data_IF_314694547847
#
_entry.id   IF_314694547847
#
_cell.length_a   1.000
_cell.length_b   1.000
_cell.length_c   1.000
_cell.angle_alpha   90.00
_cell.angle_beta   90.00
_cell.angle_gamma   90.00
#
_symmetry.space_group_name_H-M   'P 1'
#
loop_
_entity.id
_entity.type
_entity.pdbx_description
1 polymer ?
#
# COMPACT_ATOMS: atom_id res chain seq x y z
N UNK A 1 -16.55 -23.34 -12.21
CA UNK A 1 -17.82 -24.46 -11.53
C UNK A 1 -16.47 -25.29 -10.59
N UNK A 2 -16.00 -24.87 -9.34
CA UNK A 2 -15.47 -25.73 -8.60
C UNK A 2 -15.83 -26.85 -7.83
N UNK A 3 -16.18 -28.26 -8.54
CA UNK A 3 -16.75 -29.25 -8.58
C UNK A 3 -16.22 -30.37 -7.53
N UNK A 4 -15.23 -29.81 -7.68
CA UNK A 4 -13.42 -30.92 -6.54
C UNK A 4 -13.20 -30.01 -5.84
N UNK A 5 -12.91 -29.69 -4.24
CA UNK A 5 -12.37 -28.87 -3.43
C UNK A 5 -10.79 -29.66 -3.98
N UNK A 6 -10.10 -28.88 -4.73
CA UNK A 6 -8.52 -30.00 -5.46
C UNK A 6 -7.76 -29.56 -3.45
N UNK A 7 -6.79 -30.69 -3.64
CA UNK A 7 -5.93 -30.42 -2.25
C UNK A 7 -5.16 -28.49 -2.80
N UNK A 8 -4.46 -28.47 -1.21
CA UNK A 8 -4.19 -27.24 -1.03
C UNK A 8 -2.59 -26.36 -1.64
N UNK A 9 -2.21 -27.68 -1.82
CA UNK A 9 -1.23 -27.68 -2.81
C UNK A 9 -1.17 -27.44 -4.22
N UNK A 10 -1.87 -27.78 -4.62
CA UNK A 10 -2.95 -27.74 -6.09
C UNK A 10 -2.64 -26.04 -6.30
N UNK A 11 -2.12 -24.66 -5.39
CA UNK A 11 -2.88 -23.82 -5.19
C UNK A 11 -1.19 -22.68 -4.97
N UNK A 12 -0.76 -21.93 -5.68
CA UNK A 12 0.08 -20.98 -5.43
C UNK A 12 0.91 -20.65 -6.00
N UNK A 13 2.66 -20.03 -5.69
CA UNK A 13 3.06 -19.80 -6.16
C UNK A 13 4.35 -20.34 -7.45
N UNK A 14 4.36 -21.68 -6.70
CA UNK A 14 4.98 -22.67 -7.91
C UNK A 14 4.17 -23.78 -8.35
N UNK A 15 2.57 -23.20 -8.11
CA UNK A 15 1.62 -24.53 -9.16
C UNK A 15 1.21 -23.87 -10.36
N UNK A 16 0.36 -24.53 -11.02
CA UNK A 16 -0.02 -23.82 -12.24
C UNK A 16 -1.35 -23.15 -12.14
N UNK A 17 -1.49 -23.33 -10.80
CA UNK A 17 -2.94 -22.25 -10.68
C UNK A 17 -2.10 -20.84 -9.17
N UNK A 18 -1.73 -19.80 -9.70
CA UNK A 18 -0.82 -18.98 -8.89
C UNK A 18 -2.53 -18.02 -8.34
N UNK A 19 -3.53 -17.90 -9.04
CA UNK A 19 -4.70 -17.18 -8.19
C UNK A 19 -5.91 -18.73 -8.63
N UNK A 20 -7.17 -18.23 -8.20
CA UNK A 20 -8.63 -19.27 -7.91
C UNK A 20 -9.65 -17.96 -8.57
N UNK A 21 -9.61 -17.60 -9.57
CA UNK A 21 -11.35 -17.52 -10.17
C UNK A 21 -12.70 -17.98 -10.13
N UNK A 22 -13.42 -17.09 -9.23
CA UNK A 22 -14.64 -17.78 -9.09
C UNK A 22 -16.17 -17.17 -9.61
N UNK A 23 -16.73 -17.89 -10.49
CA UNK A 23 -18.06 -17.08 -10.74
C UNK A 23 -19.05 -17.06 -9.38
N UNK A 24 -19.28 -16.42 -9.08
CA UNK A 24 -20.20 -15.79 -7.50
C UNK A 24 -21.81 -16.36 -7.53
N UNK A 25 -22.45 -16.40 -8.70
CA UNK A 25 -23.73 -16.20 -9.38
C UNK A 25 -23.65 -17.69 -8.68
N UNK A 26 -24.77 -18.01 -7.84
CA UNK A 26 -25.06 -19.54 -7.62
C UNK A 26 -24.29 -20.29 -6.60
N UNK A 27 -23.23 -19.59 -6.00
CA UNK A 27 -22.21 -20.18 -5.20
C UNK A 27 -22.97 -20.52 -3.51
N UNK A 28 -22.10 -21.77 -3.64
CA UNK A 28 -22.62 -22.23 -2.19
C UNK A 28 -21.37 -21.64 -0.90
N UNK A 29 -22.51 -21.26 -0.12
CA UNK A 29 -21.52 -20.81 1.43
C UNK A 29 -20.41 -21.77 1.72
N UNK A 30 -20.91 -22.74 1.95
CA UNK A 30 -20.13 -23.88 2.53
C UNK A 30 -18.87 -24.14 1.85
N UNK A 31 -18.40 -23.72 0.51
CA UNK A 31 -17.42 -23.69 0.13
C UNK A 31 -16.09 -22.28 0.59
N UNK A 32 -16.88 -21.17 1.49
CA UNK A 32 -16.16 -20.36 1.70
C UNK A 32 -14.84 -20.38 2.57
N UNK A 33 -15.07 -21.08 3.92
CA UNK A 33 -13.93 -21.79 4.66
C UNK A 33 -12.48 -22.31 3.57
N UNK A 34 -12.98 -23.07 2.85
CA UNK A 34 -11.71 -23.92 2.25
C UNK A 34 -11.09 -22.47 0.41
N UNK A 35 -12.19 -22.04 0.32
CA UNK A 35 -11.60 -20.80 -0.53
C UNK A 35 -10.38 -19.55 0.27
N UNK A 36 -10.64 -19.49 1.62
CA UNK A 36 -10.05 -18.60 2.49
C UNK A 36 -8.79 -19.04 2.67
N UNK A 37 -8.64 -20.26 3.27
CA UNK A 37 -7.66 -21.23 3.85
C UNK A 37 -6.62 -21.69 2.27
N UNK A 38 -6.65 -21.13 0.69
CA UNK A 38 -5.61 -21.38 0.09
C UNK A 38 -4.73 -20.34 -0.29
N UNK A 39 -3.54 -20.99 -0.37
CA UNK A 39 -2.51 -19.77 -0.61
C UNK A 39 -2.55 -19.32 -1.65
N UNK A 40 -3.65 -18.72 -2.32
CA UNK A 40 -3.02 -17.74 -3.54
C UNK A 40 -4.51 -16.88 -3.52
N UNK A 41 -4.26 -15.60 -4.19
CA UNK A 41 -5.32 -15.21 -4.36
C UNK A 41 -6.43 -15.37 -5.03
N UNK A 42 -7.74 -15.05 -4.38
CA UNK A 42 -9.24 -15.64 -4.46
C UNK A 42 -9.89 -14.30 -5.61
N UNK A 43 -10.45 -14.63 -6.44
CA UNK A 43 -10.86 -13.39 -7.39
C UNK A 43 -12.61 -13.94 -7.94
N UNK A 44 -13.10 -12.90 -6.87
CA UNK A 44 -14.91 -13.23 -7.25
C UNK A 44 -15.27 -12.54 -8.61
N UNK A 45 -16.23 -12.92 -9.16
CA UNK A 45 -16.89 -12.10 -10.38
C UNK A 45 -18.43 -12.19 -9.99
N UNK A 46 -18.70 -11.01 -10.21
CA UNK A 46 -20.36 -10.80 -9.88
C UNK A 46 -19.94 -10.78 -8.22
N UNK A 47 -21.54 -11.37 -7.93
CA UNK A 47 -21.60 -10.99 -6.26
C UNK A 47 -22.59 -12.30 -6.12
N UNK A 48 -22.50 -12.82 -4.68
CA UNK A 48 -23.17 -13.89 -4.41
C UNK A 48 -22.65 -14.55 -3.02
N UNK A 49 -23.19 -15.50 -2.45
CA UNK A 49 -22.67 -16.77 -1.05
C UNK A 49 -21.25 -16.31 -0.59
N UNK A 50 -20.19 -16.42 -1.37
CA UNK A 50 -18.79 -16.92 -1.77
C UNK A 50 -18.11 -15.04 -1.11
N UNK A 51 -18.51 -13.68 -1.71
CA UNK A 51 -18.52 -12.66 -1.90
C UNK A 51 -17.65 -12.56 -0.29
N UNK A 52 -17.52 -12.70 0.73
CA UNK A 52 -16.63 -12.25 1.65
C UNK A 52 -15.37 -12.96 1.55
N UNK A 53 -15.39 -14.49 1.15
CA UNK A 53 -14.25 -14.80 1.34
C UNK A 53 -13.41 -14.61 -0.30
N UNK A 54 -13.68 -13.97 -0.66
CA UNK A 54 -12.92 -13.28 -2.04
C UNK A 54 -12.04 -12.49 -1.70
N UNK A 55 -10.65 -12.32 -2.01
CA UNK A 55 -9.41 -10.80 -1.62
C UNK A 55 -10.01 -10.05 -2.93
N UNK A 56 -10.25 -10.31 -4.14
CA UNK A 56 -10.80 -9.30 -5.28
C UNK A 56 -12.45 -9.61 -5.83
N UNK A 57 -12.82 -8.48 -6.09
CA UNK A 57 -14.21 -8.85 -6.36
C UNK A 57 -14.37 -7.95 -7.61
N UNK A 58 -14.84 -8.57 -8.64
CA UNK A 58 -15.10 -8.03 -10.13
C UNK A 58 -16.39 -8.22 -10.31
N UNK A 59 -16.78 -7.11 -10.90
CA UNK A 59 -18.27 -6.57 -11.53
C UNK A 59 -18.53 -7.62 -12.76
N UNK A 60 -17.43 -7.95 -13.49
CA UNK A 60 -17.36 -8.90 -15.08
C UNK A 60 -16.07 -8.92 -14.99
N UNK A 61 -15.60 -9.89 -16.44
CA UNK A 61 -14.15 -10.07 -16.49
C UNK A 61 -13.41 -9.56 -17.18
N UNK A 62 -13.95 -8.38 -17.51
CA UNK A 62 -12.90 -7.31 -17.88
C UNK A 62 -11.63 -6.92 -17.21
N UNK A 63 -11.38 -6.95 -15.82
CA UNK A 63 -10.32 -6.26 -15.51
C UNK A 63 -9.30 -7.66 -14.77
N UNK A 64 -9.95 -9.32 -15.44
CA UNK A 64 -9.34 -10.40 -14.94
C UNK A 64 -8.20 -10.64 -15.47
N UNK A 65 -7.92 -10.60 -16.90
CA UNK A 65 -6.73 -10.82 -17.64
C UNK A 65 -5.68 -10.05 -17.05
N UNK A 66 -5.57 -8.93 -16.70
CA UNK A 66 -4.72 -7.88 -16.73
C UNK A 66 -3.99 -8.61 -15.04
N UNK A 67 -5.25 -9.27 -14.08
CA UNK A 67 -5.15 -9.15 -12.76
C UNK A 67 -3.81 -10.46 -12.75
N UNK A 68 -4.52 -11.27 -13.47
CA UNK A 68 -3.67 -12.66 -13.89
C UNK A 68 -2.84 -12.48 -14.13
N UNK A 69 -2.33 -11.55 -15.65
CA UNK A 69 -0.89 -11.25 -15.81
C UNK A 69 0.00 -10.60 -14.60
N UNK A 70 -0.28 -9.74 -14.00
CA UNK A 70 0.20 -9.28 -12.56
C UNK A 70 0.58 -10.52 -11.69
N UNK A 71 0.07 -11.25 -11.32
CA UNK A 71 -0.03 -12.60 -10.03
C UNK A 71 0.82 -13.25 -11.16
N UNK A 72 1.06 -13.59 -12.10
CA UNK A 72 1.72 -14.77 -12.85
C UNK A 72 3.23 -14.40 -13.16
N UNK A 73 3.52 -12.48 -12.67
CA UNK A 73 4.41 -12.19 -12.92
C UNK A 73 5.17 -11.91 -11.19
N UNK A 74 4.54 -12.17 -10.55
CA UNK A 74 5.01 -11.48 -8.97
C UNK A 74 4.07 -13.07 -8.01
N UNK A 75 3.59 -14.54 -8.21
CA UNK A 75 2.91 -14.92 -7.35
C UNK A 75 3.05 -15.12 -5.96
N UNK A 76 4.50 -14.99 -5.98
CA UNK A 76 5.05 -15.31 -4.28
C UNK A 76 4.16 -13.62 -3.89
N UNK A 77 4.78 -12.85 -4.14
CA UNK A 77 4.31 -10.95 -3.77
C UNK A 77 2.42 -11.44 -3.39
N UNK A 78 1.82 -12.04 -4.67
CA UNK A 78 1.12 -12.03 -4.69
C UNK A 78 0.21 -12.59 -3.28
N UNK A 79 0.67 -13.87 -3.43
CA UNK A 79 0.60 -14.78 -1.93
C UNK A 79 0.52 -14.19 -0.72
N UNK A 80 1.64 -13.57 -0.73
CA UNK A 80 2.12 -12.94 0.49
C UNK A 80 1.50 -11.58 0.88
N UNK A 81 0.79 -10.90 -0.29
CA UNK A 81 0.07 -9.90 0.14
C UNK A 81 -1.67 -10.10 0.88
N UNK A 82 -1.71 -11.05 -0.04
CA UNK A 82 -3.46 -11.41 0.39
C UNK A 82 -3.50 -12.18 1.62
N UNK A 83 -3.01 -12.96 1.81
CA UNK A 83 -2.32 -13.79 2.84
C UNK A 83 -2.63 -13.00 4.70
N UNK A 84 -1.69 -11.98 3.84
CA UNK A 84 -1.44 -11.33 5.25
C UNK A 84 -2.82 -10.06 5.24
N UNK A 85 -3.23 -9.83 4.21
CA UNK A 85 -4.11 -8.47 4.68
C UNK A 85 -5.49 -9.38 4.80
N UNK A 86 -5.59 -10.79 4.60
CA UNK A 86 -6.63 -11.80 5.70
C UNK A 86 -6.08 -11.82 6.97
N UNK A 87 -4.72 -12.42 7.65
CA UNK A 87 -4.67 -12.58 8.54
C UNK A 87 -4.27 -11.03 9.57
N UNK A 88 -4.27 -9.94 9.23
CA UNK A 88 -4.35 -8.46 9.95
C UNK A 88 -5.79 -8.01 9.85
N UNK A 89 -6.40 -8.03 8.96
CA UNK A 89 -8.14 -7.76 9.07
C UNK A 89 -8.64 -7.20 10.45
N UNK A 90 -8.02 -7.96 11.43
CA UNK A 90 -8.86 -7.84 13.01
C UNK A 90 -7.75 -7.03 13.87
N UNK A 91 -6.52 -6.97 13.27
CA UNK A 91 -5.20 -6.49 14.14
C UNK A 91 -5.45 -5.32 14.38
N UNK A 92 -5.12 -4.75 15.82
CA UNK A 92 -4.39 -3.06 16.24
C UNK A 92 -3.92 -2.72 14.81
N UNK A 93 -3.93 -1.59 14.54
CA UNK A 93 -2.85 -0.76 13.77
C UNK A 93 -1.38 -1.00 14.22
N UNK A 94 -1.19 -0.99 15.72
CA UNK A 94 0.57 -1.72 15.90
C UNK A 94 0.81 -3.03 15.15
N UNK A 95 0.26 -3.99 15.71
CA UNK A 95 0.23 -5.53 15.14
C UNK A 95 0.15 -5.47 14.04
N UNK A 96 -0.76 -4.60 13.23
CA UNK A 96 -0.68 -4.72 11.75
C UNK A 96 0.35 -4.18 11.22
N UNK A 97 0.84 -3.15 11.74
CA UNK A 97 2.38 -2.88 11.31
C UNK A 97 3.33 -3.52 11.53
N UNK A 98 3.64 -4.65 12.31
CA UNK A 98 4.87 -5.08 12.62
C UNK A 98 4.10 -6.19 11.80
N UNK A 99 3.04 -6.75 11.48
CA UNK A 99 2.86 -8.02 10.57
C UNK A 99 3.31 -7.82 9.17
N UNK A 100 2.68 -6.02 8.73
CA UNK A 100 3.29 -6.08 7.35
C UNK A 100 4.83 -5.97 7.26
N UNK A 101 5.59 -5.52 8.20
CA UNK A 101 6.58 -6.10 8.48
C UNK A 101 7.41 -7.36 8.12
N UNK A 102 6.50 -8.09 8.68
CA UNK A 102 7.09 -9.38 8.51
C UNK A 102 6.99 -10.33 7.29
N UNK A 103 5.42 -9.47 6.97
CA UNK A 103 5.43 -10.34 5.49
C UNK A 103 6.23 -9.62 4.58
N UNK A 104 6.68 -8.41 4.51
CA UNK A 104 7.40 -7.73 3.49
C UNK A 104 8.62 -8.41 3.44
N UNK A 105 9.40 -8.25 5.07
CA UNK A 105 11.01 -9.41 5.28
C UNK A 105 10.66 -10.19 4.04
N UNK A 106 9.42 -11.09 4.03
CA UNK A 106 9.46 -12.54 3.32
C UNK A 106 9.94 -12.09 1.88
N UNK A 107 9.55 -10.85 1.46
CA UNK A 107 9.71 -11.00 -0.30
C UNK A 107 10.57 -9.96 -0.31
N UNK A 108 10.97 -9.46 0.52
CA UNK A 108 12.37 -8.36 0.38
C UNK A 108 13.27 -8.82 -0.31
N UNK A 109 13.70 -9.69 0.16
CA UNK A 109 15.03 -10.93 -0.47
C UNK A 109 14.81 -12.12 -1.27
N UNK A 110 13.58 -12.22 -1.69
CA UNK A 110 12.65 -13.08 -2.52
C UNK A 110 13.40 -13.14 -3.87
N UNK A 111 13.10 -14.13 -4.74
CA UNK A 111 13.59 -14.42 -6.30
C UNK A 111 13.29 -12.93 -6.98
N UNK A 112 11.88 -12.71 -7.19
CA UNK A 112 10.95 -11.76 -7.67
C UNK A 112 11.68 -10.67 -7.65
N UNK A 113 11.73 -9.90 -6.36
CA UNK A 113 12.46 -8.44 -5.93
C UNK A 113 14.07 -8.82 -6.66
N UNK A 114 14.91 -9.37 -5.78
CA UNK A 114 15.78 -9.44 -6.84
C UNK A 114 16.34 -9.55 -8.14
N UNK A 115 15.35 -10.27 -8.97
CA UNK A 115 15.43 -10.69 -10.57
C UNK A 115 15.19 -8.94 -10.89
N UNK A 116 13.73 -8.35 -10.22
CA UNK A 116 14.01 -6.92 -10.48
C UNK A 116 14.83 -6.00 -10.41
N UNK A 117 15.68 -6.11 -9.48
CA UNK A 117 16.61 -5.63 -8.71
C UNK A 117 18.03 -5.65 -9.73
N UNK A 118 17.89 -6.62 -9.79
CA UNK A 118 19.30 -7.25 -11.20
C UNK A 118 18.54 -6.59 -12.50
N UNK A 119 18.00 -6.32 -12.77
CA UNK A 119 17.10 -5.54 -13.80
C UNK A 119 16.92 -4.00 -14.01
N UNK A 120 17.17 -3.25 -12.86
CA UNK A 120 16.62 -2.24 -12.46
C UNK A 120 18.05 -1.44 -12.72
N UNK A 121 18.46 -0.74 -13.42
CA UNK A 121 19.47 0.18 -13.71
C UNK A 121 19.02 1.43 -13.54
N UNK A 122 19.82 1.56 -11.97
CA UNK A 122 19.86 2.82 -11.18
C UNK A 122 20.18 4.15 -12.13
N UNK A 123 19.16 4.88 -12.21
CA UNK A 123 19.69 6.34 -12.91
C UNK A 123 20.43 7.08 -12.18
N UNK A 124 21.49 7.15 -13.90
CA UNK A 124 22.94 7.94 -13.40
C UNK A 124 22.56 9.28 -12.97
N UNK A 125 21.10 9.46 -13.86
CA UNK A 125 20.71 11.03 -13.06
C UNK A 125 19.38 11.58 -12.34
N UNK A 126 20.37 10.96 -10.94
CA UNK A 126 19.46 11.02 -10.45
C UNK A 126 19.81 12.37 -10.00
N UNK A 127 18.58 13.16 -9.85
CA UNK A 127 18.17 14.64 -8.68
C UNK A 127 18.95 14.43 -7.52
N UNK A 128 20.12 15.64 -7.31
CA UNK A 128 20.59 15.45 -6.04
C UNK A 128 19.27 16.02 -5.22
N UNK A 129 19.47 14.91 -4.11
CA UNK A 129 18.27 15.20 -3.16
C UNK A 129 18.24 16.58 -2.52
N UNK A 130 17.11 17.54 -2.57
CA UNK A 130 16.86 18.51 -1.92
C UNK A 130 17.26 18.53 -0.81
N UNK A 131 17.76 19.76 -0.59
CA UNK A 131 18.66 20.54 0.11
C UNK A 131 17.74 20.44 1.52
N UNK A 132 16.11 20.82 1.36
CA UNK A 132 15.07 20.91 2.36
C UNK A 132 13.86 20.02 2.12
N UNK A 133 14.17 18.44 2.67
CA UNK A 133 13.20 17.74 1.63
C UNK A 133 11.75 18.09 2.93
N UNK A 134 11.72 18.53 3.40
CA UNK A 134 10.46 19.07 3.93
C UNK A 134 10.04 20.31 4.33
N UNK A 135 9.48 20.82 4.39
CA UNK A 135 9.11 22.11 4.67
C UNK A 135 8.23 22.08 5.84
N UNK A 136 8.72 22.79 6.61
CA UNK A 136 7.67 22.47 7.98
C UNK A 136 7.63 24.13 8.71
N UNK A 137 6.38 24.60 8.64
CA UNK A 137 6.22 25.42 9.29
C UNK A 137 5.12 25.94 10.50
N UNK A 138 5.32 26.09 11.68
CA UNK A 138 3.85 26.45 12.46
C UNK A 138 3.39 27.54 12.18
N UNK A 139 1.97 27.55 12.94
CA UNK A 139 1.13 28.18 12.96
C UNK A 139 -0.16 28.29 13.52
N UNK A 140 0.37 29.07 14.85
CA UNK A 140 -0.63 28.91 16.04
C UNK A 140 -0.13 27.43 16.68
N UNK A 141 -1.30 26.83 16.44
CA UNK A 141 -1.21 25.19 16.93
C UNK A 141 -1.21 24.30 15.90
N UNK A 142 -1.11 24.71 14.38
CA UNK A 142 -0.64 23.70 13.20
C UNK A 142 0.72 23.77 12.90
N UNK A 143 0.60 22.78 12.72
CA UNK A 143 1.83 22.02 11.98
C UNK A 143 1.81 21.99 10.60
N UNK A 144 2.25 22.44 9.53
CA UNK A 144 2.02 22.36 8.39
C UNK A 144 3.51 21.58 7.74
N UNK A 145 3.25 20.86 6.66
CA UNK A 145 4.60 19.74 6.63
C UNK A 145 4.15 19.50 5.17
N UNK A 146 5.00 20.20 3.92
CA UNK A 146 5.00 19.94 2.61
C UNK A 146 6.16 19.20 2.29
N UNK A 147 6.41 18.07 1.80
CA UNK A 147 6.72 16.82 1.06
C UNK A 147 7.70 17.46 -0.14
N UNK A 148 9.17 18.16 0.02
CA UNK A 148 9.42 19.29 -1.06
C UNK A 148 10.75 19.01 -1.56
N UNK A 149 10.79 17.84 -2.64
CA UNK A 149 11.69 17.37 -3.63
C UNK A 149 10.67 17.20 -4.80
N UNK A 150 10.01 18.33 -5.37
CA UNK A 150 9.42 18.54 -6.79
C UNK A 150 9.69 17.56 -7.85
N UNK A 151 11.74 18.11 -8.15
CA UNK A 151 12.29 17.82 -9.25
C UNK A 151 12.63 16.20 -9.21
N UNK A 152 12.34 15.45 -8.12
CA UNK A 152 11.90 13.99 -7.81
C UNK A 152 10.63 13.38 -7.36
N UNK A 153 9.43 14.45 -7.54
CA UNK A 153 7.93 14.31 -7.43
C UNK A 153 7.95 13.55 -6.15
N UNK A 154 8.34 14.28 -5.12
CA UNK A 154 8.34 13.59 -3.53
C UNK A 154 8.63 12.51 -3.54
N UNK A 155 9.34 11.32 -3.91
CA UNK A 155 9.99 10.23 -3.76
C UNK A 155 10.31 10.51 -2.51
N UNK A 156 9.87 9.52 -1.84
CA UNK A 156 10.69 8.74 0.03
C UNK A 156 11.78 7.78 0.05
N UNK A 157 12.53 8.57 0.13
CA UNK A 157 13.93 8.35 0.34
C UNK A 157 14.23 8.47 1.70
N UNK A 158 15.36 7.71 2.17
CA UNK A 158 16.02 7.61 3.50
C UNK A 158 15.99 9.72 3.95
N UNK A 159 16.46 10.67 3.39
CA UNK A 159 16.51 12.06 3.85
C UNK A 159 14.89 12.19 4.09
N UNK A 160 14.15 12.12 3.15
CA UNK A 160 12.91 13.04 3.55
C UNK A 160 11.95 12.04 4.71
N UNK A 161 12.58 10.81 4.73
CA UNK A 161 11.93 9.74 5.10
C UNK A 161 11.81 10.15 7.27
N UNK A 162 13.31 10.59 7.22
CA UNK A 162 14.07 11.19 8.16
C UNK A 162 13.44 12.45 9.20
N UNK A 163 13.65 13.45 7.90
CA UNK A 163 12.73 14.13 8.42
C UNK A 163 11.50 14.51 8.84
N UNK A 164 10.24 13.71 7.67
CA UNK A 164 9.21 13.68 8.44
C UNK A 164 9.13 12.73 9.95
N UNK A 165 9.87 11.66 10.05
CA UNK A 165 9.90 11.17 11.21
C UNK A 165 10.39 12.40 12.29
N UNK A 166 10.88 13.01 12.33
CA UNK A 166 11.48 14.23 13.60
C UNK A 166 10.20 15.06 13.58
N UNK A 167 9.76 15.80 12.52
CA UNK A 167 8.52 16.56 12.42
C UNK A 167 7.68 15.82 13.24
N UNK A 168 7.10 14.53 12.66
CA UNK A 168 6.30 14.04 13.40
C UNK A 168 6.37 13.15 15.15
N UNK A 169 7.75 13.26 15.50
CA UNK A 169 8.40 13.06 16.47
C UNK A 169 7.61 14.36 17.20
N UNK A 170 7.95 16.01 17.02
CA UNK A 170 7.99 17.17 17.42
C UNK A 170 6.29 16.56 18.00
N UNK A 171 5.69 16.84 16.97
CA UNK A 171 4.21 16.51 17.37
C UNK A 171 3.44 15.54 17.92
N UNK A 172 4.36 14.50 18.34
CA UNK A 172 3.81 12.97 19.30
C UNK A 172 3.83 14.38 20.93
N UNK A 173 5.41 15.09 21.13
CA UNK A 173 6.16 15.40 22.33
C UNK A 173 5.06 16.75 22.36
N UNK A 174 4.87 17.61 21.81
CA UNK A 174 4.51 18.68 21.86
C UNK A 174 2.86 19.02 21.71
N UNK A 175 2.36 18.97 22.91
CA UNK A 175 0.67 18.91 22.81
C UNK A 175 -0.07 20.28 22.34
N UNK A 176 0.41 21.31 22.06
CA UNK A 176 -0.14 22.81 21.64
C UNK A 176 0.00 22.78 20.18
N UNK A 177 0.16 21.65 19.74
CA UNK A 177 0.06 21.60 18.12
C UNK A 177 -1.16 20.34 17.94
N UNK A 178 -2.37 21.12 17.89
CA UNK A 178 -3.66 20.42 17.85
C UNK A 178 -4.11 20.04 16.55
N UNK A 179 -3.21 20.50 15.22
CA UNK A 179 -3.29 19.90 14.04
C UNK A 179 -2.14 19.37 13.52
N UNK A 180 -2.42 19.20 12.01
CA UNK A 180 -1.21 18.50 11.25
C UNK A 180 -1.42 18.25 9.88
N UNK A 181 -0.91 19.31 8.93
CA UNK A 181 -1.53 19.75 7.65
C UNK A 181 -0.02 19.15 7.03
N UNK A 182 -0.41 17.83 5.92
CA UNK A 182 0.31 17.15 5.35
C UNK A 182 0.16 17.23 3.43
N UNK A 183 0.81 17.79 3.10
CA UNK A 183 0.77 18.24 1.19
C UNK A 183 2.59 18.21 0.73
N UNK A 184 1.95 17.53 -0.32
CA UNK A 184 3.77 17.86 -1.17
C UNK A 184 3.83 18.97 -2.20
N UNK A 185 4.92 19.61 -2.19
CA UNK A 185 5.41 20.76 -3.23
C UNK A 185 5.09 20.76 -4.59
N UNK A 186 4.78 20.98 -5.31
CA UNK A 186 4.86 20.75 -6.92
C UNK A 186 3.57 19.96 -7.61
N UNK A 187 4.19 19.33 -8.08
CA UNK A 187 2.44 18.77 -9.06
C UNK A 187 2.38 17.14 -8.80
N UNK A 188 2.94 16.81 -7.72
CA UNK A 188 2.58 15.23 -7.02
C UNK A 188 2.50 15.48 -5.34
N UNK A 189 1.77 15.02 -4.64
CA UNK A 189 1.95 14.67 -3.32
C UNK A 189 3.27 13.72 -2.89
N UNK A 190 3.17 12.64 -3.64
CA UNK A 190 4.61 11.96 -3.29
C UNK A 190 4.30 10.27 -4.59
N UNK A 191 5.49 10.24 -5.14
CA UNK A 191 5.37 9.08 -6.06
C UNK A 191 5.77 7.74 -5.56
N UNK A 192 5.83 7.82 -4.32
CA UNK A 192 6.20 6.63 -3.67
C UNK A 192 7.29 6.31 -2.21
N UNK A 193 8.46 5.16 -2.43
CA UNK A 193 10.04 5.04 -2.11
C UNK A 193 10.52 5.08 -3.05
N UNK A 194 11.83 5.86 -2.51
CA UNK A 194 13.41 6.09 -3.83
C UNK A 194 13.61 4.45 -4.60
N UNK A 195 13.19 4.33 -5.81
CA UNK A 195 13.43 2.89 -5.79
C UNK A 195 15.20 2.77 -6.33
N UNK A 196 16.13 3.79 -6.04
CA UNK A 196 17.02 3.99 -6.23
C UNK A 196 18.08 3.47 -5.06
N UNK A 197 18.05 3.32 -4.18
CA UNK A 197 17.49 2.90 -2.46
C UNK A 197 16.96 1.71 -2.03
N UNK A 198 16.20 1.10 -3.11
CA UNK A 198 15.76 -0.38 -2.87
C UNK A 198 17.07 -1.25 -3.04
N UNK A 199 17.15 -2.25 -1.99
CA UNK A 199 17.81 -3.34 -1.42
C UNK A 199 19.37 -2.88 -1.45
N UNK A 200 19.58 -2.13 -0.45
CA UNK A 200 20.62 -1.64 0.29
C UNK A 200 20.18 -2.19 1.33
N UNK A 201 19.50 -2.47 2.38
CA UNK A 201 19.70 -3.37 3.47
C UNK A 201 20.40 -4.59 3.28
N UNK A 202 21.07 -5.40 4.36
CA UNK A 202 21.85 -6.22 3.77
C UNK A 202 20.81 -7.62 4.34
N UNK A 203 20.08 -7.65 5.12
CA UNK A 203 19.31 -8.83 5.41
C UNK A 203 17.36 -8.32 6.05
N UNK A 204 16.80 -9.23 5.79
CA UNK A 204 15.41 -9.30 6.51
C UNK A 204 15.31 -8.41 7.73
N UNK A 205 16.28 -9.27 8.54
CA UNK A 205 16.23 -8.61 10.11
C UNK A 205 16.47 -7.24 10.30
N UNK A 206 17.75 -6.65 10.24
CA UNK A 206 17.86 -5.38 9.86
C UNK A 206 17.12 -4.65 9.11
N UNK A 207 16.90 -5.12 8.27
CA UNK A 207 15.33 -4.09 8.02
C UNK A 207 14.05 -4.53 8.16
N UNK A 208 13.74 -5.25 8.85
CA UNK A 208 12.71 -4.86 10.13
C UNK A 208 12.97 -4.37 11.68
N UNK A 209 14.05 -4.40 11.67
CA UNK A 209 14.41 -3.19 13.01
C UNK A 209 14.36 -1.84 12.33
N UNK A 210 15.02 -1.43 11.40
CA UNK A 210 15.24 -0.11 10.34
C UNK A 210 13.63 0.25 10.84
N UNK A 211 12.70 -0.51 9.91
CA UNK A 211 11.62 -0.07 9.23
C UNK A 211 10.87 -0.07 11.16
N UNK A 212 10.87 -0.64 11.76
CA UNK A 212 10.28 -0.63 13.52
C UNK A 212 10.74 0.73 14.13
N UNK A 213 11.70 1.47 13.66
CA UNK A 213 12.45 2.77 14.05
C UNK A 213 11.60 3.97 13.23
N UNK A 214 12.32 3.46 11.85
CA UNK A 214 12.29 4.80 10.72
C UNK A 214 11.03 4.69 10.07
N UNK A 215 10.19 4.21 9.81
CA UNK A 215 8.91 3.85 9.25
C UNK A 215 7.82 4.93 9.68
N UNK A 216 7.58 6.20 8.98
CA UNK A 216 6.81 7.50 9.39
C UNK A 216 5.28 6.58 10.03
N UNK A 217 5.07 5.16 9.89
CA UNK A 217 3.81 4.66 9.76
C UNK A 217 3.35 4.85 11.79
N UNK A 218 4.36 3.97 12.15
CA UNK A 218 3.79 3.81 13.71
C UNK A 218 3.60 5.49 14.30
N UNK A 219 4.32 6.59 13.41
CA UNK A 219 3.89 8.05 14.33
C UNK A 219 2.49 8.42 13.79
N UNK A 220 2.07 8.14 12.34
CA UNK A 220 1.19 8.64 12.10
C UNK A 220 -0.10 8.28 12.27
N UNK A 221 -0.31 6.93 12.88
CA UNK A 221 -1.03 5.94 13.52
C UNK A 221 -1.91 6.49 14.62
N UNK A 222 -0.43 6.97 15.85
CA UNK A 222 -0.77 8.07 16.71
C UNK A 222 -1.23 8.91 16.55
N UNK A 223 -0.72 9.70 15.64
CA UNK A 223 -1.28 11.44 15.09
C UNK A 223 -2.84 11.28 14.42
N UNK A 224 -3.07 10.46 13.86
CA UNK A 224 -4.13 10.22 12.81
C UNK A 224 -5.06 11.15 13.01
N UNK A 225 -5.63 11.60 14.15
CA UNK A 225 -6.93 12.18 15.02
C UNK A 225 -6.56 14.01 14.33
N UNK A 226 -5.20 14.14 14.53
CA UNK A 226 -5.01 15.00 13.91
C UNK A 226 -4.27 15.52 13.03
N UNK A 227 -4.27 14.61 11.94
CA UNK A 227 -3.72 14.20 11.07
C UNK A 227 -5.02 14.84 9.76
N UNK A 228 -4.70 15.94 8.97
CA UNK A 228 -5.28 15.87 7.83
C UNK A 228 -3.86 16.15 6.64
N UNK A 229 -4.60 15.08 5.50
CA UNK A 229 -3.30 14.87 4.47
C UNK A 229 -4.33 15.77 3.62
N UNK A 230 -3.82 16.33 2.26
CA UNK A 230 -4.11 17.04 1.31
C UNK A 230 -3.43 16.04 -0.19
N UNK A 231 -4.04 15.79 -0.89
CA UNK A 231 -3.06 14.46 -1.75
C UNK A 231 -3.47 15.87 -3.36
N UNK A 232 -2.42 16.81 -3.88
CA UNK A 232 -2.20 17.49 -4.43
C UNK A 232 -2.06 17.62 -5.62
N UNK A 233 -1.89 15.73 -5.82
CA UNK A 233 -1.83 15.60 -7.69
C UNK A 233 -1.83 13.42 -7.34
N UNK A 234 -0.57 13.13 -7.79
CA UNK A 234 0.10 11.88 -7.48
C UNK A 234 0.43 11.25 -6.25
N UNK A 235 0.09 10.07 -5.78
CA UNK A 235 -0.52 9.43 -4.65
C UNK A 235 0.09 7.78 -4.58
N UNK A 236 1.45 7.74 -5.18
CA UNK A 236 1.69 6.31 -5.17
C UNK A 236 2.00 5.44 -4.43
N UNK A 237 2.53 4.23 -4.18
CA UNK A 237 2.70 3.38 -2.65
C UNK A 237 2.98 4.35 -1.99
N UNK A 238 4.29 4.31 -1.27
CA UNK A 238 4.15 4.53 0.23
C UNK A 238 4.04 6.32 0.15
N UNK A 239 3.28 6.94 -0.87
CA UNK A 239 3.10 8.16 -0.48
C UNK A 239 1.10 8.14 -0.46
N UNK A 240 0.63 6.92 -1.03
CA UNK A 240 -0.82 6.58 -0.78
C UNK A 240 -1.03 6.10 0.68
N UNK A 241 0.12 5.20 0.86
CA UNK A 241 0.41 4.53 1.71
C UNK A 241 0.21 5.30 3.40
N UNK A 242 1.05 6.31 3.74
CA UNK A 242 0.99 7.17 4.17
C UNK A 242 -0.43 8.10 4.42
N UNK A 243 -0.67 8.48 3.32
CA UNK A 243 -1.62 9.48 3.06
C UNK A 243 -2.47 8.89 3.98
N UNK A 244 -3.15 7.64 3.78
CA UNK A 244 -4.56 6.69 4.52
C UNK A 244 -4.35 6.38 5.83
N UNK A 245 -3.39 6.97 6.56
CA UNK A 245 -3.42 7.25 8.31
C UNK A 245 -4.26 8.55 8.63
N UNK A 246 -4.45 9.60 7.71
CA UNK A 246 -4.97 10.78 8.26
C UNK A 246 -6.52 10.27 8.31
N UNK A 247 -7.20 10.82 9.17
CA UNK A 247 -8.35 11.06 9.73
C UNK A 247 -9.27 11.89 8.71
N UNK A 248 -8.77 13.08 8.16
CA UNK A 248 -9.00 13.69 7.33
C UNK A 248 -8.15 13.70 5.70
N UNK A 249 -8.62 13.11 4.76
CA UNK A 249 -7.75 13.17 3.34
C UNK A 249 -8.86 14.10 2.33
N UNK A 250 -8.19 14.63 1.98
CA UNK A 250 -8.81 16.09 0.88
C UNK A 250 -7.97 15.73 -0.30
N UNK A 251 -8.37 15.97 -1.44
CA UNK A 251 -7.57 15.82 -2.54
C UNK A 251 -8.14 16.68 -4.01
N UNK A 252 -6.71 17.21 -4.33
CA UNK A 252 -7.37 18.12 -6.00
C UNK A 252 -8.08 16.75 -6.81
N UNK A 253 -9.18 17.34 -7.83
CA UNK A 253 -9.36 17.11 -8.54
C UNK A 253 -9.14 16.33 -9.81
N UNK A 254 -7.89 15.92 -10.43
CA UNK A 254 -7.12 15.47 -11.31
C UNK A 254 -5.95 14.74 -10.28
N UNK A 255 -5.44 14.40 -8.83
CA UNK A 255 -5.69 13.75 -7.86
C UNK A 255 -5.14 12.16 -8.14
N UNK A 256 -4.45 11.49 -8.34
CA UNK A 256 -4.65 9.57 -8.25
C UNK A 256 -3.75 9.08 -7.58
N UNK A 257 -4.17 7.67 -7.48
CA UNK A 257 -4.04 7.00 -6.57
C UNK A 257 -3.28 5.35 -6.83
N UNK A 258 -2.33 4.70 -6.51
CA UNK A 258 -1.54 3.12 -7.32
C UNK A 258 -0.92 2.81 -5.60
N UNK A 259 -1.24 1.31 -6.30
CA UNK A 259 0.21 0.09 -5.50
C UNK A 259 0.34 -0.46 -6.27
N UNK A 260 1.80 0.06 -6.55
CA UNK A 260 2.42 -0.50 -7.67
C UNK A 260 3.14 -1.19 -7.18
N UNK A 261 3.70 -1.90 -5.89
CA UNK A 261 4.79 -2.71 -5.40
C UNK A 261 4.82 -4.13 -5.81
N UNK A 262 4.28 -5.38 -6.46
CA UNK A 262 3.85 -6.29 -7.26
C UNK A 262 5.06 -5.85 -8.46
N UNK A 263 5.09 -4.89 -9.47
CA UNK A 263 6.36 -4.67 -10.41
C UNK A 263 7.28 -4.69 -9.42
N UNK A 264 7.91 -4.44 -8.43
CA UNK A 264 9.33 -5.02 -7.62
C UNK A 264 9.16 -6.33 -7.61
N UNK A 265 8.44 -7.16 -7.58
CA UNK A 265 8.34 -8.44 -6.43
C UNK A 265 7.82 -8.19 -4.77
N UNK A 266 7.55 -7.05 -4.86
CA UNK A 266 6.93 -6.54 -3.41
C UNK A 266 5.70 -6.32 -2.98
N UNK A 267 5.28 -6.38 -1.91
CA UNK A 267 4.07 -5.55 -1.27
C UNK A 267 4.04 -4.06 -0.69
N UNK A 268 2.51 -3.51 -0.30
CA UNK A 268 3.04 -2.43 0.60
C UNK A 268 3.26 -2.68 1.69
N UNK A 269 4.91 -1.72 2.00
CA UNK A 269 5.26 -1.78 3.31
C UNK A 269 6.14 -0.25 3.82
N UNK A 270 4.95 0.55 3.77
CA UNK A 270 5.39 1.84 4.26
C UNK A 270 3.79 2.18 5.23
N UNK A 271 3.35 1.17 5.82
CA UNK A 271 2.40 0.74 6.53
C UNK A 271 0.81 1.03 5.77
N UNK A 272 0.65 0.73 4.46
CA UNK A 272 -0.27 0.58 3.47
C UNK A 272 -1.09 -0.65 3.65
N UNK A 273 -1.00 -1.82 3.68
CA UNK A 273 -1.26 -3.00 4.30
C UNK A 273 -2.16 -2.49 6.07
N UNK A 274 -1.89 -2.18 6.35
CA UNK A 274 -2.46 -1.37 7.67
C UNK A 274 -3.46 0.06 7.65
N UNK A 275 -3.16 1.00 7.09
CA UNK A 275 -3.65 1.66 6.80
C UNK A 275 -4.81 1.70 5.69
N UNK A 276 -4.36 1.13 4.85
CA UNK A 276 -5.64 0.82 3.40
C UNK A 276 -6.95 0.63 3.92
N UNK A 277 -6.92 -0.86 4.33
CA UNK A 277 -8.03 -1.52 4.58
C UNK A 277 -8.85 -1.56 5.53
N UNK A 278 -8.20 -0.10 6.13
CA UNK A 278 -9.14 0.31 7.24
C UNK A 278 -9.91 1.50 6.78
N UNK A 279 -9.54 2.30 5.54
CA UNK A 279 -10.16 3.25 4.63
C UNK A 279 -11.23 2.89 3.96
N UNK A 280 -10.92 1.47 3.16
CA UNK A 280 -11.70 1.45 2.17
C UNK A 280 -12.08 -0.46 1.81
N UNK A 281 -11.60 -1.18 2.73
CA UNK A 281 -11.74 -2.48 2.90
C UNK A 281 -10.78 -3.34 2.34
N UNK A 282 -10.12 -4.23 3.02
CA UNK A 282 -9.27 -5.95 2.38
C UNK A 282 -9.57 -5.59 1.00
N UNK A 283 -10.45 -6.04 0.46
CA UNK A 283 -10.85 -6.49 -1.30
C UNK A 283 -10.17 -5.13 -1.65
N UNK A 284 -10.71 -3.63 -1.56
CA UNK A 284 -10.11 -2.72 -2.35
C UNK A 284 -8.97 -2.79 -2.73
N UNK A 285 -8.34 -2.53 -0.95
CA UNK A 285 -6.79 -2.80 -0.80
C UNK A 285 -5.95 -3.83 -1.80
N UNK A 286 -6.77 -4.66 -1.73
CA UNK A 286 -6.35 -5.84 -2.56
C UNK A 286 -6.21 -5.83 -3.87
N UNK A 287 -7.53 -5.50 -4.45
CA UNK A 287 -7.12 -5.03 -5.84
C UNK A 287 -6.81 -4.03 -6.40
N UNK A 288 -6.69 -2.60 -5.60
CA UNK A 288 -5.38 -1.81 -6.00
C UNK A 288 -4.21 -2.69 -6.56
N UNK A 289 -3.64 -3.32 -5.59
CA UNK A 289 -2.40 -3.85 -5.52
C UNK A 289 -1.91 -5.14 -6.44
N UNK A 290 -3.41 -5.65 -6.38
CA UNK A 290 -3.25 -7.00 -7.36
C UNK A 290 -2.98 -6.27 -9.55
N UNK A 291 -3.90 -5.40 -8.97
CA UNK A 291 -4.24 -4.99 -10.40
C UNK A 291 -3.12 -4.08 -10.76
N UNK A 292 -2.68 -3.24 -10.28
CA UNK A 292 -1.58 -2.28 -10.00
C UNK A 292 -2.32 -0.86 -10.53
N UNK A 293 -3.38 -0.74 -10.72
CA UNK A 293 -4.37 0.47 -11.78
C UNK A 293 -4.26 1.48 -10.84
N UNK A 294 -4.02 2.72 -11.54
CA UNK A 294 -4.71 4.46 -10.61
C UNK A 294 -5.92 4.27 -10.73
N UNK A 295 -6.13 4.94 -9.44
CA UNK A 295 -7.69 5.08 -9.06
C UNK A 295 -7.27 6.86 -9.26
N UNK A 296 -8.83 6.81 -9.96
CA UNK A 296 -8.78 8.46 -9.83
C UNK A 296 -9.34 9.08 -8.51
N UNK A 297 -9.43 10.37 -8.12
CA UNK A 297 -9.72 11.41 -6.95
C UNK A 297 -11.59 10.52 -6.74
N UNK A 298 -12.19 10.65 -8.16
CA UNK A 298 -13.65 10.13 -8.13
C UNK A 298 -14.10 8.98 -7.47
N UNK A 299 -12.95 7.67 -8.08
CA UNK A 299 -13.08 6.22 -7.18
C UNK A 299 -12.91 6.52 -5.87
N UNK A 300 -11.42 7.23 -6.01
CA UNK A 300 -10.80 7.36 -3.78
C UNK A 300 -12.57 7.97 -3.44
N UNK A 301 -12.82 8.78 -3.57
CA UNK A 301 -14.03 9.60 -3.32
C UNK A 301 -14.94 8.12 -3.19
N UNK A 302 -15.49 7.60 -3.99
CA UNK A 302 -16.85 6.62 -3.82
C UNK A 302 -15.78 5.50 -3.00
N UNK A 303 -14.94 5.28 -2.75
CA UNK A 303 -14.63 4.38 -2.41
C UNK A 303 -14.79 4.71 -0.76
N UNK A 304 -14.32 5.77 -0.50
CA UNK A 304 -13.69 6.47 1.22
C UNK A 304 -12.60 6.25 1.51
N UNK A 305 -11.23 6.46 0.25
CA UNK A 305 -9.98 6.89 0.37
C UNK A 305 -9.80 8.13 0.80
N UNK A 306 -10.18 8.92 0.10
CA UNK A 306 -10.95 10.46 0.12
C UNK A 306 -12.06 10.94 0.49
N UNK A 307 -11.78 11.83 1.67
CA UNK A 307 -12.74 12.29 2.50
C UNK A 307 -13.72 13.54 1.84
N UNK A 308 -13.07 14.52 0.83
CA UNK A 308 -13.69 15.31 -0.23
C UNK A 308 -12.40 15.86 -1.01
N UNK A 309 -13.04 16.09 -2.58
CA UNK A 309 -12.23 16.38 -3.52
C UNK A 309 -12.55 17.72 -3.44
N UNK A 310 -11.24 18.62 -3.98
CA UNK A 310 -11.31 20.22 -3.66
C UNK A 310 -11.06 20.51 -5.30
N UNK A 311 -10.94 21.49 -5.92
CA UNK A 311 -11.60 22.50 -6.88
C UNK A 311 -9.97 22.86 -7.55
#
# INVERSE_FOLDING_TARGET
>A
MVHARLPRESFGPSSPMPFLAVNLEGSDAALGKWLRDLPCPIIGIGSGALTPFCDVLLDDNGPLDRIAANIEKAPVASMVLVQHLRASESLSIQDALTAESFAYATVQKGLEFLEWLHGHERSRNQPIAAAKPLLVEMDEAQLNLNLNDPDNLNAIGVTLRDALCEALDLALTDKSIERINLTGTGRSFSIGGETNEFGEVSDPASAHWIRSLRLPAWRLARLQERLHVHVNGAAVGAGAEIAAFAQNMTANKDAWFQLPELKYGLIPGAGGTASLPRRIGRQRTAFMALSMKKITAQTALEWGLVDKILS
#
